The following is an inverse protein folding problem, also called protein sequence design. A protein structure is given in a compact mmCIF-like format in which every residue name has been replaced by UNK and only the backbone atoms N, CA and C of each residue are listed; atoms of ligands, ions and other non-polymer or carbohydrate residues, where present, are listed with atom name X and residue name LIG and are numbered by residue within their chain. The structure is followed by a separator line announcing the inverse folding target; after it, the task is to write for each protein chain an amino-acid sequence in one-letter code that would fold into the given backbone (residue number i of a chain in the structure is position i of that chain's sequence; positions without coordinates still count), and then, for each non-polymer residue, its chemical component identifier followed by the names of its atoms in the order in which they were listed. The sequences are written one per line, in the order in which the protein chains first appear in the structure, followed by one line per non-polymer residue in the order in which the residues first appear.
data_IF_275069310460
#
_entry.id   IF_275069310460
#
_cell.length_a   1.000
_cell.length_b   1.000
_cell.length_c   1.000
_cell.angle_alpha   90.00
_cell.angle_beta   90.00
_cell.angle_gamma   90.00
#
_symmetry.space_group_name_H-M   'P 1'
#
loop_
_entity.id
_entity.type
_entity.pdbx_description
1 polymer ?
#
# COMPACT_ATOMS: atom_id res chain seq x y z
N UNK A 1 20.98 -3.00 -16.97
CA UNK A 1 20.13 -4.16 -16.08
C UNK A 1 18.48 -4.00 -16.57
N UNK A 2 17.64 -4.98 -17.25
CA UNK A 2 16.60 -4.74 -16.93
C UNK A 2 15.82 -4.21 -16.28
N UNK A 3 15.37 -4.11 -16.02
CA UNK A 3 14.19 -3.67 -14.84
C UNK A 3 13.67 -4.74 -14.41
N UNK A 4 13.17 -4.77 -13.01
CA UNK A 4 12.64 -6.07 -12.46
C UNK A 4 11.45 -6.54 -12.94
N UNK A 5 10.69 -5.54 -13.59
CA UNK A 5 9.39 -6.02 -13.66
C UNK A 5 9.33 -6.16 -15.31
N UNK A 6 10.42 -6.18 -16.21
CA UNK A 6 11.03 -7.22 -17.59
C UNK A 6 11.14 -8.47 -17.10
N UNK A 7 11.14 -8.97 -16.12
CA UNK A 7 11.55 -10.04 -16.35
C UNK A 7 10.31 -11.32 -15.91
N UNK A 8 9.09 -10.93 -16.21
CA UNK A 8 7.62 -11.57 -15.70
C UNK A 8 8.04 -12.07 -14.43
N UNK A 9 8.29 -12.03 -13.21
CA UNK A 9 8.29 -11.76 -11.69
C UNK A 9 7.07 -10.72 -11.82
N UNK A 10 5.94 -11.14 -11.04
CA UNK A 10 4.63 -10.51 -10.41
C UNK A 10 5.74 -9.06 -9.82
N UNK A 11 4.76 -8.12 -9.20
CA UNK A 11 4.63 -7.27 -8.95
C UNK A 11 3.76 -7.51 -7.42
N UNK A 12 4.22 -6.83 -5.97
CA UNK A 12 2.47 -6.64 -5.31
C UNK A 12 2.48 -5.49 -5.18
N UNK A 13 1.19 -4.69 -5.23
CA UNK A 13 1.09 -3.40 -4.58
C UNK A 13 0.23 -3.73 -3.38
N UNK A 14 0.98 -2.93 -2.60
CA UNK A 14 0.30 -3.00 -0.67
C UNK A 14 0.04 -1.88 -0.17
N UNK A 15 -1.12 -1.38 0.20
CA UNK A 15 -1.41 -0.64 1.44
C UNK A 15 -2.04 -0.99 2.88
N UNK A 16 -1.89 -0.31 3.83
CA UNK A 16 -2.33 -0.39 4.70
C UNK A 16 -3.32 0.99 5.15
N UNK A 17 -3.88 0.22 6.45
CA UNK A 17 -4.56 1.74 7.35
C UNK A 17 -4.57 1.70 8.64
N UNK A 18 -4.19 2.55 9.26
CA UNK A 18 -3.64 2.79 10.68
C UNK A 18 -4.82 3.22 11.83
N UNK A 19 -4.53 3.25 13.13
CA UNK A 19 -5.11 4.01 14.11
C UNK A 19 -5.29 6.02 13.92
N UNK A 20 -4.34 5.78 13.73
CA UNK A 20 -3.25 7.47 13.65
C UNK A 20 -1.73 7.47 12.86
N UNK A 21 -1.07 8.16 12.31
CA UNK A 21 0.46 8.21 12.33
C UNK A 21 1.01 7.45 13.13
N UNK A 22 1.63 6.20 12.54
CA UNK A 22 2.80 5.13 12.93
C UNK A 22 1.89 4.42 13.40
N UNK A 23 0.64 4.38 14.21
CA UNK A 23 -0.34 3.23 15.17
C UNK A 23 -0.73 2.54 14.94
N UNK A 24 -1.62 1.81 15.52
CA UNK A 24 -1.88 -0.17 14.89
C UNK A 24 -2.20 0.17 13.97
N UNK A 25 -2.18 -1.08 12.89
CA UNK A 25 -2.53 -1.46 11.50
C UNK A 25 -3.95 -1.94 12.04
N UNK A 26 -5.02 -1.60 11.21
CA UNK A 26 -6.54 -1.71 11.11
C UNK A 26 -7.12 -2.35 10.02
N UNK A 27 -6.35 -2.39 8.61
CA UNK A 27 -6.54 -2.63 7.64
C UNK A 27 -5.02 -2.79 6.61
N UNK A 28 -4.96 -3.83 6.20
CA UNK A 28 -3.78 -4.52 4.87
C UNK A 28 -4.68 -5.27 4.13
N UNK A 29 -4.36 -4.62 2.68
CA UNK A 29 -4.59 -5.13 1.74
C UNK A 29 -3.27 -5.34 0.79
N UNK A 30 -2.94 -6.18 -0.66
CA UNK A 30 -2.23 -6.48 -1.45
C UNK A 30 -2.73 -7.20 -2.74
N UNK A 31 -2.20 -6.68 -3.56
CA UNK A 31 -2.79 -7.32 -5.27
C UNK A 31 -1.35 -7.98 -5.53
N UNK A 32 -1.19 -9.08 -6.03
CA UNK A 32 -0.33 -10.13 -6.46
C UNK A 32 -0.70 -9.85 -8.04
N UNK A 33 0.67 -9.21 -8.57
CA UNK A 33 -0.21 -8.68 -10.39
C UNK A 33 0.90 -9.39 -11.35
N UNK A 34 0.80 -10.05 -12.03
CA UNK A 34 1.49 -10.63 -12.92
C UNK A 34 1.37 -10.95 -14.35
N UNK A 35 2.53 -9.73 -15.42
CA UNK A 35 1.77 -9.61 -16.42
C UNK A 35 0.54 -8.80 -16.63
N UNK A 36 0.66 -7.81 -15.83
CA UNK A 36 -0.89 -6.82 -15.81
C UNK A 36 -1.75 -6.89 -15.36
N UNK A 37 -1.98 -8.29 -14.92
CA UNK A 37 -3.03 -9.16 -14.54
C UNK A 37 -3.10 -9.47 -12.82
N UNK A 38 -4.55 -9.22 -12.45
CA UNK A 38 -4.42 -9.39 -10.58
C UNK A 38 -4.33 -11.15 -10.77
N UNK A 39 -3.50 -11.68 -9.87
CA UNK A 39 -3.64 -13.36 -9.98
C UNK A 39 -3.81 -14.15 -8.32
N UNK A 40 -4.14 -12.83 -7.40
CA UNK A 40 -4.36 -13.26 -6.00
C UNK A 40 -4.43 -12.06 -5.35
N UNK A 41 -5.18 -11.99 -4.24
CA UNK A 41 -5.30 -10.89 -3.49
C UNK A 41 -5.78 -11.40 -2.07
N UNK A 42 -4.85 -10.63 -1.76
CA UNK A 42 -4.38 -10.38 -0.04
C UNK A 42 -5.44 -8.85 0.75
N UNK A 43 -6.41 -8.90 1.46
CA UNK A 43 -6.71 -8.49 2.58
C UNK A 43 -7.66 -9.02 4.13
N UNK A 44 -7.80 -7.91 4.65
CA UNK A 44 -8.02 -8.32 6.28
C UNK A 44 -8.41 -6.97 6.61
N UNK A 45 -9.07 -6.80 8.02
CA UNK A 45 -9.25 -6.02 9.04
C UNK A 45 -8.36 -6.73 9.92
N UNK A 46 -7.76 -5.77 10.69
CA UNK A 46 -7.19 -6.21 11.70
C UNK A 46 -7.35 -5.56 13.48
N UNK A 47 -7.37 -6.64 14.14
CA UNK A 47 -7.67 -5.67 15.75
C UNK A 47 -6.84 -4.78 16.25
N UNK A 48 -7.36 -3.94 16.38
CA UNK A 48 -6.19 -2.64 16.83
C UNK A 48 -6.45 -2.83 18.40
N UNK A 49 -4.94 -2.34 18.99
CA UNK A 49 -4.56 -2.06 20.59
C UNK A 49 -5.08 -1.11 21.23
N UNK A 50 -5.64 -0.20 20.40
CA UNK A 50 -5.88 1.02 20.96
C UNK A 50 -6.95 1.50 20.56
N UNK A 51 -7.62 2.39 20.60
CA UNK A 51 -9.00 3.53 19.84
C UNK A 51 -8.60 4.33 18.82
N UNK A 52 -9.40 4.14 17.53
CA UNK A 52 -9.21 4.70 16.23
C UNK A 52 -8.98 6.12 16.62
N UNK A 53 -8.29 7.16 15.93
CA UNK A 53 -8.99 8.57 16.12
C UNK A 53 -10.03 8.86 15.28
N UNK A 54 -11.01 9.57 15.92
CA UNK A 54 -12.01 10.09 15.37
C UNK A 54 -11.73 10.61 13.67
N UNK A 55 -10.98 11.32 13.56
CA UNK A 55 -10.18 11.52 11.93
C UNK A 55 -10.25 10.15 11.16
N UNK A 56 -9.37 9.51 11.59
CA UNK A 56 -9.62 8.47 10.94
C UNK A 56 -10.38 7.29 10.78
N UNK A 57 -11.36 7.15 11.34
CA UNK A 57 -12.36 6.48 11.51
C UNK A 57 -13.31 7.30 10.46
N UNK A 58 -13.34 8.78 10.22
CA UNK A 58 -14.23 9.00 8.93
C UNK A 58 -13.55 9.25 8.28
N UNK A 59 -12.09 9.03 7.86
CA UNK A 59 -11.65 8.96 6.55
C UNK A 59 -11.76 7.42 5.87
N UNK A 60 -11.87 6.78 6.60
CA UNK A 60 -11.57 5.02 6.57
C UNK A 60 -12.87 4.58 6.60
N UNK A 61 -13.86 5.01 7.64
CA UNK A 61 -15.38 4.55 7.78
C UNK A 61 -15.27 3.20 8.60
N UNK A 62 -13.64 2.73 9.20
CA UNK A 62 -13.26 1.44 10.24
C UNK A 62 -13.43 2.12 11.34
N UNK A 63 -14.81 1.24 11.56
CA UNK A 63 -14.96 2.08 13.26
C UNK A 63 -14.71 0.52 14.39
N UNK A 64 -14.00 0.99 15.62
CA UNK A 64 -13.37 0.17 17.02
C UNK A 64 -14.30 -1.41 16.86
N UNK A 65 -15.93 -1.16 16.64
CA UNK A 65 -16.62 -1.91 16.60
C UNK A 65 -16.29 -3.03 15.32
N UNK A 66 -15.43 -2.67 14.17
CA UNK A 66 -15.88 -3.43 13.22
C UNK A 66 -14.48 -4.38 13.35
N UNK A 67 -13.57 -3.88 14.42
CA UNK A 67 -12.34 -4.26 14.44
C UNK A 67 -12.18 -5.26 16.15
N UNK A 68 -13.64 -5.59 16.28
CA UNK A 68 -13.20 -6.16 17.83
C UNK A 68 -13.16 -7.58 17.71
N UNK A 69 -13.94 -8.46 16.88
CA UNK A 69 -13.85 -9.55 16.35
C UNK A 69 -12.66 -9.93 15.25
N UNK A 70 -11.51 -9.01 14.63
CA UNK A 70 -10.94 -9.26 13.85
C UNK A 70 -9.54 -9.98 14.16
N UNK A 71 -8.76 -10.25 13.29
CA UNK A 71 -7.68 -11.31 13.93
C UNK A 71 -6.42 -10.31 14.19
N UNK A 72 -5.63 -10.34 15.88
CA UNK A 72 -4.58 -9.55 15.58
C UNK A 72 -3.70 -9.35 14.88
N UNK A 73 -2.82 -8.50 14.62
CA UNK A 73 -1.42 -7.64 13.54
C UNK A 73 -0.74 -9.23 13.81
N UNK A 74 -0.17 -10.18 15.13
CA UNK A 74 0.24 -11.13 15.47
C UNK A 74 0.17 -12.32 14.63
N UNK A 75 -1.61 -12.54 14.02
CA UNK A 75 -1.52 -13.58 13.25
C UNK A 75 -1.40 -13.21 11.74
N UNK A 76 -1.91 -11.98 11.53
CA UNK A 76 -2.06 -11.35 10.09
C UNK A 76 -0.89 -11.57 9.12
N UNK A 77 0.24 -11.04 10.08
CA UNK A 77 1.77 -10.51 9.66
C UNK A 77 2.00 -11.75 9.09
N UNK A 78 2.22 -12.86 10.17
CA UNK A 78 2.82 -14.41 8.98
C UNK A 78 2.07 -14.65 7.91
N UNK A 79 1.06 -14.52 7.76
CA UNK A 79 0.60 -14.65 6.43
C UNK A 79 0.61 -13.81 5.16
N UNK A 80 0.51 -12.42 5.37
CA UNK A 80 0.46 -11.35 5.14
C UNK A 80 2.29 -11.41 4.33
N UNK A 81 3.34 -12.16 5.21
CA UNK A 81 4.76 -12.11 4.91
C UNK A 81 5.23 -13.43 3.84
N UNK A 82 4.53 -14.32 4.05
CA UNK A 82 4.10 -15.13 2.76
C UNK A 82 3.53 -14.86 1.96
N UNK A 83 2.61 -13.97 1.74
CA UNK A 83 1.90 -13.46 0.73
C UNK A 83 2.70 -12.36 -0.32
N UNK A 84 3.62 -11.72 0.60
CA UNK A 84 4.71 -10.68 -0.28
C UNK A 84 5.79 -11.19 -0.50
N UNK A 85 5.70 -12.64 0.06
CA UNK A 85 7.52 -13.44 -0.03
C UNK A 85 7.93 -13.95 -1.90
N UNK A 86 9.09 -13.10 -2.19
CA UNK A 86 9.91 -13.54 -3.47
C UNK A 86 9.52 -12.08 -4.42
N UNK A 87 8.59 -11.49 -4.19
CA UNK A 87 8.03 -10.55 -4.92
C UNK A 87 8.58 -8.87 -4.77
N UNK A 88 8.94 -8.35 -5.60
CA UNK A 88 9.46 -6.89 -5.10
C UNK A 88 7.77 -5.89 -5.38
N UNK A 89 7.72 -4.93 -4.31
CA UNK A 89 6.81 -4.60 -3.15
C UNK A 89 6.68 -3.23 -4.19
N UNK A 90 5.46 -2.59 -4.73
CA UNK A 90 4.95 -1.56 -5.12
C UNK A 90 4.15 -0.62 -4.66
N UNK A 91 4.17 0.56 -3.91
CA UNK A 91 3.26 1.36 -3.38
C UNK A 91 3.72 2.80 -3.73
N UNK A 92 2.50 3.72 -3.00
CA UNK A 92 2.44 5.29 -2.72
C UNK A 92 2.94 5.70 -1.46
N UNK A 93 4.33 5.94 -1.21
CA UNK A 93 4.69 6.71 -0.25
C UNK A 93 5.19 5.23 0.82
N UNK A 94 5.29 4.36 0.33
CA UNK A 94 5.90 2.62 0.65
C UNK A 94 6.67 2.81 2.01
N UNK A 95 7.52 3.64 2.22
CA UNK A 95 8.47 3.65 3.63
C UNK A 95 7.87 3.48 4.74
N UNK A 96 6.75 4.43 4.54
CA UNK A 96 6.20 4.57 5.82
C UNK A 96 5.36 3.59 6.53
N UNK A 97 4.53 2.91 5.48
CA UNK A 97 3.52 1.85 5.56
C UNK A 97 4.85 0.37 5.90
N UNK A 98 6.10 0.15 5.66
CA UNK A 98 7.20 -0.50 5.46
C UNK A 98 7.49 -0.21 7.16
N UNK A 99 7.74 1.08 7.74
CA UNK A 99 7.99 1.26 9.05
C UNK A 99 7.46 0.49 9.95
N UNK A 100 5.83 0.65 9.82
CA UNK A 100 4.66 0.52 10.70
C UNK A 100 4.87 -1.00 10.82
N UNK A 101 5.10 -2.26 9.47
CA UNK A 101 5.13 -3.40 9.61
C UNK A 101 6.33 -3.80 10.05
N UNK A 102 7.51 -3.16 9.58
CA UNK A 102 8.77 -3.80 10.33
C UNK A 102 8.74 -3.43 11.61
N UNK A 103 8.00 -2.68 12.11
CA UNK A 103 7.99 -2.28 14.02
C UNK A 103 7.28 -3.54 14.47
N UNK A 104 5.84 -3.80 14.14
CA UNK A 104 4.96 -4.80 14.51
C UNK A 104 6.31 -6.54 13.95
N UNK A 105 6.62 -6.36 13.20
CA UNK A 105 7.64 -7.84 13.21
C UNK A 105 8.57 -7.80 13.44
N UNK A 106 9.72 -6.71 14.40
CA UNK A 106 10.31 -6.53 15.17
C UNK A 106 9.67 -6.99 16.82
N UNK A 107 8.29 -6.17 17.24
CA UNK A 107 7.46 -6.94 18.17
C UNK A 107 7.73 -8.19 18.49
N UNK A 108 7.43 -8.96 17.62
CA UNK A 108 7.32 -10.39 17.71
C UNK A 108 8.43 -11.17 17.50
N UNK A 109 9.93 -10.71 17.49
CA UNK A 109 10.66 -11.29 17.09
C UNK A 109 11.15 -11.75 15.98
N UNK A 110 10.41 -11.43 14.59
CA UNK A 110 10.34 -11.92 13.19
C UNK A 110 11.30 -10.84 12.31
N UNK A 111 11.75 -11.91 10.87
CA UNK A 111 12.51 -10.94 10.08
C UNK A 111 11.65 -9.81 9.66
N UNK A 112 12.39 -8.55 9.17
CA UNK A 112 12.26 -7.54 9.09
C UNK A 112 11.72 -7.93 7.56
N UNK A 113 10.95 -6.80 6.80
CA UNK A 113 10.24 -6.73 5.00
C UNK A 113 12.15 -6.85 4.63
N UNK A 114 12.17 -7.44 3.66
CA UNK A 114 13.83 -7.28 3.11
C UNK A 114 13.32 -7.43 0.97
N UNK A 115 11.96 -6.97 0.77
CA UNK A 115 11.51 -7.31 -0.76
C UNK A 115 11.90 -5.39 -1.26
N UNK A 116 13.04 -5.81 -2.61
CA UNK A 116 12.65 -4.73 -3.40
C UNK A 116 11.71 -4.28 -3.23
N UNK A 117 11.70 -2.99 -3.66
CA UNK A 117 10.27 -1.84 -3.57
C UNK A 117 10.00 -0.52 -4.59
N UNK A 118 9.35 -0.49 -5.41
CA UNK A 118 9.12 0.66 -5.77
C UNK A 118 8.55 1.85 -5.25
N UNK A 119 8.93 2.99 -5.05
CA UNK A 119 7.67 3.91 -4.52
C UNK A 119 7.17 4.71 -5.98
N UNK A 120 5.68 4.48 -5.64
CA UNK A 120 5.26 5.69 -6.81
C UNK A 120 5.12 6.67 -6.98
N UNK A 121 5.29 7.40 -5.31
CA UNK A 121 5.14 8.96 -5.09
C UNK A 121 6.92 9.57 -5.58
N UNK A 122 8.04 8.88 -5.31
CA UNK A 122 9.35 9.03 -5.60
C UNK A 122 9.32 8.96 -7.37
N UNK A 123 8.49 7.74 -7.88
CA UNK A 123 8.51 7.98 -9.47
C UNK A 123 7.85 8.91 -10.16
N UNK A 124 6.88 9.31 -9.52
CA UNK A 124 5.79 10.41 -10.04
C UNK A 124 6.58 11.56 -10.20
N UNK A 125 7.16 12.06 -8.98
CA UNK A 125 8.13 13.33 -9.03
C UNK A 125 9.02 13.37 -10.12
N UNK A 126 9.47 12.11 -10.31
CA UNK A 126 10.87 11.91 -11.35
C UNK A 126 10.29 12.03 -12.74
N UNK A 127 9.15 11.60 -12.71
CA UNK A 127 8.51 11.81 -14.21
C UNK A 127 7.65 13.14 -14.92
N UNK A 128 7.44 13.70 -13.33
CA UNK A 128 6.15 15.00 -13.71
C UNK A 128 7.06 15.77 -12.92
N UNK A 129 8.51 16.29 -13.06
CA UNK A 129 9.17 17.50 -12.12
C UNK A 129 8.11 18.71 -12.46
N UNK A 130 7.80 18.99 -13.61
CA UNK A 130 6.75 20.24 -13.42
C UNK A 130 5.79 20.69 -12.64
N UNK A 131 5.53 19.64 -11.77
CA UNK A 131 3.92 19.67 -10.72
C UNK A 131 4.80 19.57 -9.22
N UNK A 132 6.36 19.93 -9.47
CA UNK A 132 7.08 20.54 -8.17
C UNK A 132 6.14 21.82 -7.22
N UNK A 133 6.49 21.94 -6.36
CA UNK A 133 6.10 23.29 -5.59
C UNK A 133 4.72 23.79 -5.05
N UNK A 134 3.44 22.54 -5.65
CA UNK A 134 2.24 22.58 -4.88
C UNK A 134 2.40 21.21 -4.08
N UNK A 135 1.43 21.94 -2.89
CA UNK A 135 1.39 20.90 -1.52
C UNK A 135 0.17 19.55 -1.89
N UNK A 136 0.59 18.08 -1.98
CA UNK A 136 -0.16 17.60 -2.52
C UNK A 136 -1.08 16.73 -4.15
N UNK A 137 0.25 17.53 -4.78
CA UNK A 137 0.37 17.22 -6.55
C UNK A 137 0.68 16.10 -6.55
N UNK A 138 1.11 15.16 -5.53
CA UNK A 138 1.63 13.87 -5.97
C UNK A 138 0.73 13.05 -5.04
N UNK A 139 -0.21 13.31 -4.20
CA UNK A 139 -0.83 12.50 -3.65
C UNK A 139 -1.36 11.04 -5.07
N UNK A 140 -2.15 9.79 -4.05
CA UNK A 140 -2.50 8.94 -5.07
C UNK A 140 -3.75 9.59 -5.86
N UNK A 141 -4.57 10.63 -4.99
CA UNK A 141 -5.80 11.03 -5.55
C UNK A 141 -5.49 11.81 -6.75
N UNK A 142 -4.30 13.15 -6.45
CA UNK A 142 -4.25 14.57 -7.11
C UNK A 142 -3.67 13.38 -8.64
N UNK A 143 -2.19 12.80 -8.49
CA UNK A 143 -2.11 11.94 -9.73
C UNK A 143 -3.36 10.91 -10.85
N UNK A 144 -4.37 10.40 -9.66
CA UNK A 144 -5.51 9.88 -10.26
C UNK A 144 -6.24 10.75 -10.95
N UNK A 145 -6.65 12.13 -10.82
CA UNK A 145 -7.21 12.77 -11.23
C UNK A 145 -6.53 13.39 -12.51
N UNK A 146 -5.41 13.61 -12.42
CA UNK A 146 -4.13 14.07 -13.27
C UNK A 146 -4.28 12.93 -14.67
N UNK A 147 -4.33 12.12 -14.54
CA UNK A 147 -4.39 10.71 -15.45
C UNK A 147 -6.06 10.10 -15.52
N UNK A 148 -6.85 10.71 -15.18
CA UNK A 148 -8.10 10.59 -15.42
C UNK A 148 -8.35 8.90 -15.13
N UNK A 149 -7.94 8.47 -13.90
CA UNK A 149 -8.05 7.07 -13.68
C UNK A 149 -9.58 6.87 -13.14
N UNK A 150 -10.09 5.94 -13.54
CA UNK A 150 -11.57 5.62 -13.09
C UNK A 150 -11.26 4.84 -11.82
N UNK A 151 -10.91 5.97 -10.53
CA UNK A 151 -10.95 5.35 -9.15
C UNK A 151 -11.69 6.78 -8.62
N UNK A 152 -12.79 5.99 -7.53
CA UNK A 152 -13.66 7.19 -6.93
C UNK A 152 -13.84 7.25 -5.61
N UNK A 153 -12.49 6.24 -4.95
CA UNK A 153 -12.98 5.56 -3.70
C UNK A 153 -11.51 5.41 -3.05
N UNK A 154 -11.34 5.85 -1.94
CA UNK A 154 -10.63 5.90 -1.43
C UNK A 154 -9.89 5.91 -0.18
N UNK A 155 -8.78 5.93 1.15
CA UNK A 155 -8.79 5.49 1.81
C UNK A 155 -9.58 3.88 3.08
N UNK A 156 -9.57 3.16 1.83
CA UNK A 156 -9.55 1.37 1.95
C UNK A 156 -8.22 1.41 1.21
N UNK A 157 -7.86 0.16 2.05
CA UNK A 157 -6.94 -0.25 1.67
C UNK A 157 -6.71 -0.61 0.32
N UNK A 158 -7.87 -1.79 0.38
CA UNK A 158 -8.05 -2.61 -1.00
C UNK A 158 -7.86 -1.67 -2.34
N UNK A 159 -9.05 -0.29 -1.79
CA UNK A 159 -9.12 0.99 -3.30
C UNK A 159 -7.78 1.11 -3.68
N UNK A 160 -7.37 1.99 -2.84
CA UNK A 160 -6.24 2.17 -2.66
C UNK A 160 -5.01 1.48 -3.41
N UNK A 161 -4.97 0.09 -3.05
CA UNK A 161 -4.17 -0.66 -4.23
C UNK A 161 -4.71 -0.62 -5.77
N UNK A 162 -6.06 -0.88 -5.85
CA UNK A 162 -6.45 -0.54 -6.97
C UNK A 162 -6.00 0.81 -7.73
N UNK A 163 -6.22 1.66 -7.07
CA UNK A 163 -5.68 2.81 -7.97
C UNK A 163 -4.06 3.06 -7.88
N UNK A 164 -3.48 2.50 -7.03
CA UNK A 164 -1.78 2.39 -7.18
C UNK A 164 -1.71 1.44 -8.02
N UNK A 165 -2.09 0.61 -8.42
CA UNK A 165 -2.06 -0.17 -9.63
C UNK A 165 -1.97 0.61 -11.08
N UNK A 166 -2.72 1.05 -10.99
CA UNK A 166 -3.20 1.88 -12.36
C UNK A 166 -2.36 3.15 -12.03
N UNK A 167 -2.08 4.00 -11.09
CA UNK A 167 -1.54 4.73 -11.34
C UNK A 167 -0.22 4.07 -11.74
N UNK A 168 0.81 3.05 -11.29
CA UNK A 168 2.28 2.74 -11.47
C UNK A 168 2.09 2.36 -13.02
N UNK A 169 1.08 1.39 -13.34
CA UNK A 169 0.97 0.62 -14.91
C UNK A 169 1.36 2.32 -15.74
N UNK A 170 0.08 3.19 -15.48
CA UNK A 170 0.68 5.05 -16.22
C UNK A 170 1.68 5.46 -16.24
N UNK A 171 2.31 5.48 -14.97
CA UNK A 171 3.67 6.32 -14.88
C UNK A 171 4.63 4.99 -15.48
N UNK A 172 4.59 3.92 -15.50
CA UNK A 172 5.56 3.12 -16.26
C UNK A 172 5.91 3.27 -18.25
N UNK A 173 4.04 3.57 -18.48
CA UNK A 173 3.89 4.18 -19.92
C UNK A 173 4.19 5.78 -20.27
N UNK A 174 4.89 6.00 -19.38
CA UNK A 174 5.57 7.50 -19.66
C UNK A 174 7.40 7.05 -19.38
N UNK A 175 7.41 6.28 -18.60
CA UNK A 175 8.71 5.88 -18.80
C UNK A 175 9.32 5.26 -20.02
N UNK A 176 9.84 6.30 -20.95
CA UNK A 176 10.64 6.09 -22.01
C UNK A 176 12.10 5.84 -21.72
#
# INVERSE_FOLDING_TARGET
RDPLWSRGLGDVYKRQETTGMYSDITEIAALRVVSGEIRDTFHTLVKAKGPIEKRVERLTGITSDMLEEQPPIDDVLPIFMTFIEGFPLVGHGLDSDLIVIDRNLKAVGKPLVTNDYIDTHSLAKLLLPEREGEHRKYSVKALAEYYELPCSTFHRAMDDCMAEKMLFERLLAEWK
#
